data_IF_951709238726
#
_entry.id   IF_951709238726
#
_cell.length_a   1.000
_cell.length_b   1.000
_cell.length_c   1.000
_cell.angle_alpha   90.00
_cell.angle_beta   90.00
_cell.angle_gamma   90.00
#
_symmetry.space_group_name_H-M   'P 1'
#
loop_
_entity.id
_entity.type
_entity.pdbx_description
1 polymer ?
#
# COMPACT_ATOMS: atom_id res chain seq x y z
N UNK A 1 52.36 -14.13 2.62
CA UNK A 1 51.39 -12.83 1.86
C UNK A 1 52.27 -12.71 0.43
N UNK A 2 51.87 -12.60 -0.79
CA UNK A 2 52.01 -12.10 -2.10
C UNK A 2 51.49 -13.23 -2.72
N UNK A 3 50.40 -12.57 -3.45
CA UNK A 3 49.44 -13.28 -4.16
C UNK A 3 49.93 -13.40 -5.58
N UNK A 4 49.90 -14.33 -6.08
CA UNK A 4 49.82 -13.97 -7.81
C UNK A 4 48.79 -13.76 -8.56
N UNK A 5 49.38 -12.91 -9.34
CA UNK A 5 48.27 -11.87 -9.73
C UNK A 5 48.38 -12.26 -11.65
N UNK A 6 47.54 -13.07 -11.96
CA UNK A 6 47.23 -13.40 -12.99
C UNK A 6 47.30 -12.49 -13.73
N UNK A 7 47.83 -11.97 -15.04
CA UNK A 7 47.73 -11.14 -16.01
C UNK A 7 47.12 -11.47 -17.19
N UNK A 8 45.72 -10.72 -16.96
CA UNK A 8 44.92 -11.01 -18.15
C UNK A 8 45.56 -10.07 -19.36
N UNK A 9 46.40 -10.94 -20.04
CA UNK A 9 46.96 -9.50 -21.14
C UNK A 9 45.29 -9.37 -21.98
N UNK A 10 44.47 -8.22 -21.94
CA UNK A 10 44.06 -7.54 -22.77
C UNK A 10 44.75 -7.26 -24.13
N UNK A 11 44.39 -8.14 -24.84
CA UNK A 11 45.30 -7.82 -26.24
C UNK A 11 43.84 -7.28 -26.61
N UNK A 12 43.87 -6.14 -26.45
CA UNK A 12 42.67 -5.14 -27.28
C UNK A 12 43.24 -5.05 -28.81
N UNK A 13 42.76 -4.87 -30.04
CA UNK A 13 43.42 -4.13 -30.86
C UNK A 13 43.16 -3.17 -31.64
N UNK A 14 43.85 -1.97 -31.81
CA UNK A 14 44.07 -0.64 -31.56
C UNK A 14 42.69 -0.09 -32.88
N UNK A 15 41.85 0.81 -32.31
CA UNK A 15 40.78 1.57 -33.47
C UNK A 15 39.97 0.68 -33.28
N UNK A 16 38.83 0.64 -32.18
CA UNK A 16 37.07 0.46 -32.65
C UNK A 16 37.26 2.22 -32.77
N UNK A 17 36.04 2.77 -33.35
CA UNK A 17 35.32 3.75 -33.75
C UNK A 17 35.11 4.36 -32.71
N UNK A 18 34.82 5.43 -31.37
CA UNK A 18 34.15 5.95 -30.05
C UNK A 18 32.51 5.00 -30.56
N UNK A 19 31.83 4.75 -32.07
CA UNK A 19 30.64 4.44 -31.61
C UNK A 19 30.66 2.95 -31.83
N UNK A 20 31.40 1.97 -32.23
CA UNK A 20 31.58 0.77 -31.90
C UNK A 20 31.94 0.57 -30.65
N UNK A 21 32.55 1.23 -29.77
CA UNK A 21 32.71 0.89 -28.16
C UNK A 21 31.23 1.04 -27.45
N UNK A 22 30.50 2.50 -27.87
CA UNK A 22 29.42 2.66 -27.47
C UNK A 22 28.06 1.16 -27.46
N UNK A 23 28.50 0.98 -29.27
CA UNK A 23 27.45 -0.24 -29.60
C UNK A 23 27.79 -1.67 -28.71
N UNK A 24 28.82 -1.71 -28.08
CA UNK A 24 29.42 -3.07 -27.41
C UNK A 24 28.73 -2.99 -25.93
N UNK A 25 29.16 -1.11 -25.33
CA UNK A 25 28.05 -0.92 -24.25
C UNK A 25 26.94 -0.98 -23.68
N UNK A 26 26.26 -0.88 -24.82
CA UNK A 26 24.60 -1.05 -24.79
C UNK A 26 24.04 -2.34 -25.09
N UNK A 27 25.02 -3.29 -26.23
CA UNK A 27 24.83 -4.18 -25.57
C UNK A 27 24.84 -5.28 -24.69
N UNK A 28 26.14 -4.91 -24.06
CA UNK A 28 26.04 -5.51 -22.38
C UNK A 28 25.10 -5.17 -21.47
N UNK A 29 24.64 -3.85 -21.50
CA UNK A 29 23.51 -2.83 -20.98
C UNK A 29 22.16 -3.79 -21.01
N UNK A 30 21.95 -4.34 -22.40
CA UNK A 30 20.69 -5.10 -22.68
C UNK A 30 20.60 -6.35 -22.18
N UNK A 31 21.91 -6.66 -22.71
CA UNK A 31 22.15 -8.27 -22.07
C UNK A 31 22.12 -8.48 -20.41
N UNK A 32 22.33 -7.69 -19.24
CA UNK A 32 22.60 -7.39 -18.28
C UNK A 32 20.78 -7.52 -17.76
N UNK A 33 20.08 -7.21 -18.53
CA UNK A 33 18.64 -6.77 -18.76
C UNK A 33 17.71 -8.05 -18.40
N UNK A 34 18.34 -8.76 -20.07
CA UNK A 34 17.59 -9.95 -20.42
C UNK A 34 18.20 -10.95 -19.02
N UNK A 35 19.12 -10.81 -17.96
CA UNK A 35 19.81 -12.29 -17.78
C UNK A 35 19.27 -12.02 -16.19
N UNK A 36 18.26 -10.96 -15.86
CA UNK A 36 17.92 -11.40 -14.62
C UNK A 36 16.46 -11.73 -14.97
N UNK A 37 16.80 -12.70 -15.57
CA UNK A 37 16.02 -14.29 -15.00
C UNK A 37 15.84 -14.71 -13.54
N UNK A 38 15.43 -13.55 -12.93
CA UNK A 38 14.93 -14.18 -11.91
C UNK A 38 13.89 -15.16 -11.48
N UNK A 39 13.99 -16.33 -11.19
CA UNK A 39 12.80 -17.08 -10.62
C UNK A 39 12.20 -16.26 -10.45
N UNK A 40 10.93 -16.49 -11.62
CA UNK A 40 9.83 -15.44 -11.28
C UNK A 40 9.04 -15.84 -9.44
N UNK A 41 9.06 -14.60 -8.89
CA UNK A 41 8.34 -14.40 -7.77
C UNK A 41 6.90 -13.93 -8.10
N UNK A 42 6.46 -14.90 -8.26
CA UNK A 42 5.14 -15.22 -8.20
C UNK A 42 4.35 -14.56 -7.30
N UNK A 43 4.21 -13.11 -7.21
CA UNK A 43 3.28 -12.00 -6.38
C UNK A 43 2.04 -13.17 -6.21
N UNK A 44 1.85 -13.03 -4.68
CA UNK A 44 0.68 -13.61 -4.05
C UNK A 44 -0.19 -12.46 -4.80
N UNK A 45 -1.57 -12.98 -5.25
CA UNK A 45 -2.24 -12.09 -5.58
C UNK A 45 -2.66 -11.05 -4.51
N UNK A 46 -2.82 -9.51 -5.16
CA UNK A 46 -3.22 -8.84 -4.15
C UNK A 46 -4.66 -9.01 -3.40
N UNK A 47 -3.80 -9.24 -1.80
CA UNK A 47 -5.42 -9.77 -0.81
C UNK A 47 -6.47 -8.58 -1.35
N UNK A 48 -7.73 -8.78 -1.10
CA UNK A 48 -8.60 -8.18 -1.15
C UNK A 48 -8.21 -6.92 -0.47
N UNK A 49 -8.68 -5.38 -0.50
CA UNK A 49 -8.64 -4.27 0.81
C UNK A 49 -9.58 -5.25 1.42
N UNK A 50 -9.11 -5.57 2.60
CA UNK A 50 -10.01 -5.92 4.17
C UNK A 50 -10.70 -4.71 4.17
N UNK A 51 -12.08 -5.12 3.97
CA UNK A 51 -13.25 -4.24 3.88
C UNK A 51 -12.88 -3.24 5.26
N UNK A 52 -12.53 -2.09 4.74
CA UNK A 52 -12.38 -0.86 6.43
C UNK A 52 -13.97 -1.17 6.44
N UNK A 53 -14.47 -1.68 7.84
CA UNK A 53 -15.96 -1.21 8.08
C UNK A 53 -16.74 0.25 7.47
N UNK A 54 -17.79 0.21 6.94
CA UNK A 54 -17.96 1.43 6.41
C UNK A 54 -18.69 2.40 7.79
N UNK A 55 -18.72 3.71 7.15
CA UNK A 55 -19.30 4.25 8.80
C UNK A 55 -20.76 3.75 9.25
N UNK A 56 -20.33 3.78 10.56
CA UNK A 56 -21.92 3.41 11.51
C UNK A 56 -22.75 4.52 11.44
N UNK A 57 -23.74 3.87 10.87
CA UNK A 57 -25.12 4.66 11.13
C UNK A 57 -26.28 3.96 12.02
N UNK A 58 -26.60 5.16 13.00
CA UNK A 58 -27.37 5.17 13.95
C UNK A 58 -28.51 5.46 13.36
N UNK A 59 -29.59 4.78 13.07
CA UNK A 59 -31.02 5.29 12.77
C UNK A 59 -31.65 5.81 13.47
N UNK A 60 -32.07 7.09 14.35
CA UNK A 60 -32.93 7.57 14.77
C UNK A 60 -34.35 7.03 14.79
N UNK A 61 -34.94 6.54 13.86
CA UNK A 61 -36.06 5.82 13.47
C UNK A 61 -36.22 4.38 14.36
N UNK A 62 -35.21 3.31 14.33
CA UNK A 62 -34.52 2.47 15.26
C UNK A 62 -34.98 2.63 16.55
N UNK A 63 -34.61 4.06 17.03
CA UNK A 63 -34.99 4.33 18.31
C UNK A 63 -36.70 4.89 18.69
N UNK A 64 -37.61 4.54 17.90
CA UNK A 64 -38.86 5.33 18.01
C UNK A 64 -38.80 6.97 17.19
N UNK A 65 -37.66 7.33 16.63
CA UNK A 65 -38.18 8.55 16.04
C UNK A 65 -39.35 8.46 15.33
N UNK A 66 -40.03 9.58 15.38
CA UNK A 66 -41.30 9.34 14.07
C UNK A 66 -40.99 10.29 12.76
N UNK A 67 -40.54 9.06 12.00
CA UNK A 67 -40.14 10.41 10.32
C UNK A 67 -41.09 11.31 9.87
N UNK A 68 -42.33 11.23 10.86
CA UNK A 68 -43.19 12.19 10.16
C UNK A 68 -43.33 13.58 10.32
N UNK A 69 -42.47 13.91 11.64
CA UNK A 69 -42.09 15.14 12.50
C UNK A 69 -43.54 15.70 13.54
N UNK A 70 -44.59 15.13 13.65
CA UNK A 70 -46.06 14.82 14.13
C UNK A 70 -45.73 14.92 15.61
N UNK A 71 -44.96 13.57 16.45
CA UNK A 71 -44.46 13.34 17.89
C UNK A 71 -43.49 13.67 18.14
N UNK A 72 -43.13 14.46 19.21
CA UNK A 72 -41.79 14.72 20.06
C UNK A 72 -41.03 13.18 19.63
N UNK A 73 -39.65 13.74 19.14
CA UNK A 73 -38.98 12.38 19.19
C UNK A 73 -37.55 12.66 19.81
N UNK A 74 -37.74 13.33 21.01
CA UNK A 74 -36.48 14.39 21.84
C UNK A 74 -35.57 13.00 22.22
N UNK A 75 -36.46 12.06 23.40
CA UNK A 75 -35.97 10.34 23.74
C UNK A 75 -35.38 9.58 22.88
N UNK A 76 -35.91 9.28 21.48
CA UNK A 76 -35.49 8.35 20.59
C UNK A 76 -34.25 9.18 19.89
N UNK A 77 -34.04 10.17 19.37
CA UNK A 77 -32.71 10.88 19.23
C UNK A 77 -31.56 10.93 20.37
N UNK A 78 -31.80 11.26 21.71
CA UNK A 78 -31.06 10.98 22.85
C UNK A 78 -30.66 9.89 22.92
N UNK A 79 -31.48 8.77 22.85
CA UNK A 79 -30.92 7.23 22.93
C UNK A 79 -29.82 6.79 22.04
N UNK A 80 -30.04 7.11 20.66
CA UNK A 80 -29.30 7.06 19.57
C UNK A 80 -28.25 7.51 19.36
N UNK A 81 -28.04 8.91 19.71
CA UNK A 81 -26.61 9.81 20.11
C UNK A 81 -25.87 9.01 21.54
N UNK A 82 -26.79 8.59 22.56
CA UNK A 82 -25.96 7.51 23.44
C UNK A 82 -25.42 6.40 23.19
N UNK A 83 -26.29 5.85 22.37
CA UNK A 83 -25.41 4.32 21.63
C UNK A 83 -24.16 4.78 20.55
N UNK A 84 -24.37 5.85 19.93
CA UNK A 84 -23.46 6.61 18.74
C UNK A 84 -21.98 6.67 19.51
N UNK A 85 -22.03 7.28 20.62
CA UNK A 85 -21.12 7.54 21.55
C UNK A 85 -20.71 6.33 22.63
N UNK A 86 -21.36 5.04 22.79
CA UNK A 86 -21.01 4.08 23.77
C UNK A 86 -21.14 2.86 22.92
N UNK A 87 -21.08 3.57 21.63
CA UNK A 87 -20.72 1.98 20.61
C UNK A 87 -19.53 1.81 20.60
N UNK A 88 -18.97 0.65 19.61
CA UNK A 88 -17.31 0.03 19.60
C UNK A 88 -16.41 0.92 19.41
N UNK A 89 -15.36 0.91 20.05
CA UNK A 89 -14.24 1.87 19.59
C UNK A 89 -13.26 1.46 18.59
N UNK A 90 -12.96 2.60 17.50
CA UNK A 90 -11.93 2.09 16.49
C UNK A 90 -10.77 2.46 16.60
N UNK A 91 -10.50 2.44 18.33
CA UNK A 91 -9.03 2.84 18.74
C UNK A 91 -8.97 4.40 19.37
N UNK A 92 -7.77 5.33 18.66
CA UNK A 92 -7.86 6.00 19.50
C UNK A 92 -7.68 7.18 18.21
N UNK A 93 -8.34 8.30 18.08
CA UNK A 93 -8.19 9.47 17.07
C UNK A 93 -7.12 10.20 17.11
N UNK A 94 -6.95 10.58 18.42
CA UNK A 94 -5.42 11.39 19.42
C UNK A 94 -5.24 10.97 20.52
N UNK A 95 -3.68 11.07 21.17
CA UNK A 95 -4.15 10.38 22.80
C UNK A 95 -5.22 11.36 23.22
N UNK A 96 -5.80 10.35 24.46
CA UNK A 96 -6.35 10.73 24.82
C UNK A 96 -8.36 10.98 24.71
N UNK A 97 -8.17 11.11 23.30
CA UNK A 97 -9.54 11.07 22.29
C UNK A 97 -10.27 9.56 21.34
N UNK A 98 -11.02 8.85 21.93
CA UNK A 98 -11.30 7.85 20.79
C UNK A 98 -11.76 7.81 19.93
N UNK A 99 -11.87 7.18 19.09
CA UNK A 99 -12.11 6.60 17.38
C UNK A 99 -13.29 6.29 17.74
N UNK A 100 -14.90 7.29 17.54
CA UNK A 100 -16.04 6.59 17.61
C UNK A 100 -16.53 6.46 16.30
N UNK A 101 -15.57 5.50 15.14
CA UNK A 101 -15.72 5.01 14.09
C UNK A 101 -15.81 5.94 13.03
#
# INVERSE_FOLDING_TARGET
>A
LMASQVVFAGKFPDSMALHDRQMVEMQALKASLVRRNLPALVSPPPTPPQAVPGPRVYKVISYGADPTGKSDSTDAILKAMQEAFDGPEHGVLIAGINDLG
#
